data_IF_942416071976
#
_entry.id   IF_942416071976
#
_cell.length_a   1.000
_cell.length_b   1.000
_cell.length_c   1.000
_cell.angle_alpha   90.00
_cell.angle_beta   90.00
_cell.angle_gamma   90.00
#
_symmetry.space_group_name_H-M   'P 1'
#
loop_
_entity.id
_entity.type
_entity.pdbx_description
1 polymer ?
#
# COMPACT_ATOMS: atom_id res chain seq x y z
N UNK A 1 -23.53 12.01 -64.07
CA UNK A 1 -24.53 11.10 -63.09
C UNK A 1 -24.21 9.77 -63.28
N UNK A 2 -23.69 8.57 -63.19
CA UNK A 2 -23.76 7.18 -62.72
C UNK A 2 -22.88 6.51 -61.85
N UNK A 3 -22.86 6.41 -60.46
CA UNK A 3 -22.53 5.32 -59.78
C UNK A 3 -20.78 4.82 -59.75
N UNK A 4 -20.48 5.50 -58.60
CA UNK A 4 -19.37 4.45 -57.59
C UNK A 4 -18.81 2.99 -58.60
N UNK A 5 -17.76 2.71 -58.37
CA UNK A 5 -16.77 2.00 -58.26
C UNK A 5 -16.46 1.08 -56.71
N UNK A 6 -17.18 0.53 -56.91
CA UNK A 6 -17.36 -0.71 -55.75
C UNK A 6 -16.09 -1.59 -56.56
N UNK A 7 -14.89 -1.59 -55.65
CA UNK A 7 -14.04 -2.65 -55.99
C UNK A 7 -13.36 -3.14 -54.91
N UNK A 8 -13.47 -4.34 -54.81
CA UNK A 8 -12.55 -5.13 -53.52
C UNK A 8 -12.51 -5.53 -52.09
N UNK A 9 -13.90 -6.59 -52.38
CA UNK A 9 -13.64 -7.69 -52.01
C UNK A 9 -11.84 -8.77 -52.33
N UNK A 10 -11.47 -8.86 -50.81
CA UNK A 10 -10.66 -9.68 -50.92
C UNK A 10 -9.25 -9.66 -49.64
N UNK A 11 -9.19 -9.70 -48.52
CA UNK A 11 -8.33 -10.80 -47.93
C UNK A 11 -8.42 -11.06 -46.60
N UNK A 12 -8.50 -12.69 -46.32
CA UNK A 12 -9.44 -12.86 -44.87
C UNK A 12 -7.64 -13.35 -44.32
N UNK A 13 -7.53 -13.07 -43.15
CA UNK A 13 -5.88 -14.47 -42.77
C UNK A 13 -5.20 -13.08 -42.24
N UNK A 14 -5.52 -12.54 -40.98
CA UNK A 14 -4.31 -12.46 -39.86
C UNK A 14 -4.84 -13.12 -38.76
N UNK A 15 -4.35 -14.26 -38.51
CA UNK A 15 -4.63 -15.24 -37.14
C UNK A 15 -4.36 -14.99 -36.10
N UNK A 16 -4.55 -14.99 -34.58
CA UNK A 16 -4.66 -15.11 -33.25
C UNK A 16 -3.53 -14.11 -32.54
N UNK A 17 -4.19 -12.68 -32.07
CA UNK A 17 -3.72 -12.64 -30.84
C UNK A 17 -4.79 -12.70 -29.97
N UNK A 18 -4.80 -14.02 -28.98
CA UNK A 18 -5.08 -13.89 -28.14
C UNK A 18 -4.23 -13.26 -26.97
N UNK A 19 -4.77 -11.44 -26.95
CA UNK A 19 -4.65 -10.95 -25.88
C UNK A 19 -4.64 -11.45 -24.51
N UNK A 20 -4.15 -11.78 -23.76
CA UNK A 20 -4.83 -12.30 -22.05
C UNK A 20 -5.77 -11.01 -21.97
N UNK A 21 -6.67 -11.72 -21.44
CA UNK A 21 -7.82 -10.67 -20.36
C UNK A 21 -6.45 -10.97 -19.39
N UNK A 22 -6.57 -10.09 -19.10
CA UNK A 22 -5.83 -9.69 -17.21
C UNK A 22 -7.11 -8.91 -16.88
N UNK A 23 -7.63 -10.03 -16.05
CA UNK A 23 -8.36 -9.39 -15.20
C UNK A 23 -7.64 -8.95 -14.38
N UNK A 24 -7.48 -6.88 -14.98
CA UNK A 24 -7.61 -5.80 -14.07
C UNK A 24 -8.75 -5.74 -13.45
N UNK A 25 -8.97 -6.20 -12.30
CA UNK A 25 -10.43 -5.72 -11.74
C UNK A 25 -10.10 -4.47 -11.14
N UNK A 26 -10.86 -3.76 -12.35
CA UNK A 26 -11.44 -2.50 -11.72
C UNK A 26 -12.09 -2.28 -9.69
N UNK A 27 -11.00 -2.01 -8.94
CA UNK A 27 -11.38 -2.08 -7.86
C UNK A 27 -11.37 -0.75 -7.83
N UNK A 28 -12.87 -0.29 -8.01
CA UNK A 28 -13.34 0.75 -7.47
C UNK A 28 -13.06 1.56 -5.91
N UNK A 29 -12.18 1.37 -5.34
CA UNK A 29 -11.74 1.65 -4.16
C UNK A 29 -11.51 3.03 -3.61
N UNK A 30 -12.51 3.62 -3.37
CA UNK A 30 -12.58 5.30 -3.33
C UNK A 30 -10.76 5.10 -2.35
N UNK A 31 -10.46 6.57 -3.13
CA UNK A 31 -9.32 7.06 -2.40
C UNK A 31 -9.19 6.87 -1.04
N UNK A 32 -8.25 5.83 -0.74
CA UNK A 32 -7.99 5.75 1.38
C UNK A 32 -7.05 7.15 1.59
N UNK A 33 -7.49 7.43 2.41
CA UNK A 33 -6.71 8.65 3.50
C UNK A 33 -5.48 8.51 3.71
N UNK A 34 -4.49 9.67 4.21
CA UNK A 34 -3.49 9.09 4.87
C UNK A 34 -3.49 8.25 5.99
N UNK A 35 -4.32 8.57 6.96
CA UNK A 35 -4.66 7.47 8.03
C UNK A 35 -4.95 5.84 7.67
N UNK A 36 -6.36 6.17 6.77
CA UNK A 36 -6.23 4.48 6.24
C UNK A 36 -5.15 4.30 5.64
N UNK A 37 -4.25 4.80 5.09
CA UNK A 37 -3.17 3.75 4.93
C UNK A 37 -2.37 3.53 5.65
N UNK A 38 -1.63 4.47 7.00
CA UNK A 38 -0.93 3.80 8.04
C UNK A 38 -1.76 2.93 8.84
N UNK A 39 -2.77 2.99 8.93
CA UNK A 39 -3.87 1.83 9.52
C UNK A 39 -3.59 0.55 9.35
N UNK A 40 -3.97 0.61 7.53
CA UNK A 40 -3.62 -0.98 6.66
C UNK A 40 -1.71 -0.98 6.68
N UNK A 41 -0.91 -0.40 6.69
CA UNK A 41 0.16 -0.75 7.11
C UNK A 41 0.56 -1.23 8.56
N UNK A 42 -0.02 -0.78 9.61
CA UNK A 42 -0.08 -1.03 10.49
C UNK A 42 -0.84 -2.80 10.81
N UNK A 43 -1.59 -2.65 10.15
CA UNK A 43 -2.55 -4.08 9.79
C UNK A 43 -1.75 -5.00 9.16
N UNK A 44 -1.15 -4.96 8.25
CA UNK A 44 -0.26 -6.05 7.71
C UNK A 44 1.05 -6.56 8.33
N UNK A 45 1.31 -5.63 8.94
CA UNK A 45 2.70 -5.60 9.65
C UNK A 45 2.13 -6.27 10.91
N UNK A 46 1.65 -5.89 11.74
CA UNK A 46 0.94 -7.13 12.79
C UNK A 46 0.62 -8.31 12.64
N UNK A 47 0.53 -8.38 11.12
CA UNK A 47 -0.15 -9.73 10.88
C UNK A 47 1.05 -9.97 10.09
N UNK A 48 2.27 -10.11 9.92
CA UNK A 48 3.25 -10.19 9.22
C UNK A 48 3.26 -10.76 7.43
N UNK A 49 1.80 -9.71 7.34
CA UNK A 49 1.85 -9.97 5.96
C UNK A 49 2.99 -8.74 5.22
N UNK A 50 3.91 -9.24 5.20
CA UNK A 50 5.04 -8.26 4.61
C UNK A 50 4.49 -7.39 3.07
N UNK A 51 4.24 -8.87 2.29
CA UNK A 51 4.09 -8.48 1.00
C UNK A 51 2.58 -7.09 0.77
N UNK A 52 1.76 -7.70 1.80
CA UNK A 52 0.79 -6.19 1.53
C UNK A 52 0.93 -5.39 1.85
N UNK A 53 2.11 -5.44 3.48
CA UNK A 53 2.77 -4.14 3.76
C UNK A 53 3.33 -3.31 2.75
N UNK A 54 3.80 -3.98 2.04
CA UNK A 54 4.98 -3.49 0.49
C UNK A 54 3.93 -2.24 -0.28
N UNK A 55 2.74 -2.72 -0.34
CA UNK A 55 1.84 -2.17 -1.18
C UNK A 55 1.51 -0.70 -0.97
N UNK A 56 1.96 -0.29 0.63
CA UNK A 56 1.27 1.04 1.22
C UNK A 56 2.67 2.02 1.60
N UNK A 57 3.87 1.62 0.82
CA UNK A 57 5.21 2.15 1.21
C UNK A 57 5.53 2.65 -0.03
N UNK A 58 6.21 3.96 -0.36
CA UNK A 58 7.18 3.81 -1.43
C UNK A 58 8.47 3.16 -1.45
N UNK A 59 8.84 2.27 -2.76
CA UNK A 59 9.87 1.33 -2.44
C UNK A 59 11.13 1.93 -3.06
N UNK A 60 11.81 2.60 -1.42
CA UNK A 60 13.08 2.70 -1.44
C UNK A 60 13.99 2.23 -0.55
N UNK A 61 15.16 2.27 -0.40
CA UNK A 61 15.80 1.79 0.70
C UNK A 61 15.38 1.67 2.07
N UNK A 62 15.11 2.77 2.77
CA UNK A 62 14.43 2.87 4.00
C UNK A 62 13.49 2.00 4.06
N UNK A 63 12.56 1.95 3.49
CA UNK A 63 11.26 1.60 3.97
C UNK A 63 11.79 -0.37 3.25
N UNK A 64 12.42 -0.41 2.38
CA UNK A 64 12.74 -1.71 1.96
C UNK A 64 13.76 -2.30 3.49
N UNK A 65 14.38 -1.54 3.93
CA UNK A 65 15.43 -2.21 5.08
C UNK A 65 14.70 -2.56 6.35
N UNK A 66 13.63 -1.43 6.73
CA UNK A 66 12.50 -1.96 7.76
C UNK A 66 11.59 -2.79 7.51
N UNK A 67 11.02 -3.17 6.41
CA UNK A 67 10.41 -4.28 6.05
C UNK A 67 10.93 -5.83 6.33
N UNK A 68 12.54 -5.94 5.75
CA UNK A 68 13.00 -7.04 5.93
C UNK A 68 13.78 -6.76 7.71
N UNK A 69 13.43 -5.77 7.95
CA UNK A 69 14.07 -6.15 9.50
C UNK A 69 13.08 -6.57 10.18
N UNK A 70 11.44 -6.30 9.92
CA UNK A 70 10.47 -6.98 10.52
C UNK A 70 10.65 -8.51 10.37
N UNK A 71 10.23 -9.19 9.07
CA UNK A 71 10.30 -10.19 8.59
C UNK A 71 11.46 -11.04 9.07
N UNK A 72 13.00 -10.22 9.63
CA UNK A 72 14.00 -11.20 10.26
C UNK A 72 13.34 -11.17 11.70
N UNK A 73 12.76 -10.14 12.47
CA UNK A 73 12.26 -10.39 13.58
C UNK A 73 11.12 -11.10 13.77
N UNK A 74 10.12 -11.19 12.42
CA UNK A 74 8.94 -12.48 12.81
C UNK A 74 9.74 -13.78 12.47
N UNK A 75 10.74 -14.25 12.53
CA UNK A 75 11.21 -15.83 11.86
C UNK A 75 11.86 -16.16 13.40
N UNK A 76 12.63 -15.08 14.49
CA UNK A 76 13.23 -15.03 15.68
C UNK A 76 12.30 -14.87 17.06
N UNK A 77 10.79 -14.37 16.32
CA UNK A 77 10.09 -14.52 17.77
C UNK A 77 9.59 -15.52 17.76
N UNK A 78 9.30 -15.74 19.76
CA UNK A 78 8.63 -16.67 19.90
C UNK A 78 6.92 -16.70 19.77
N UNK A 79 5.93 -17.60 19.32
CA UNK A 79 4.35 -17.52 19.06
C UNK A 79 3.64 -16.71 19.84
N UNK A 80 3.76 -16.82 21.34
CA UNK A 80 3.43 -16.12 22.51
C UNK A 80 3.67 -14.35 22.22
N UNK A 81 4.90 -14.29 21.58
CA UNK A 81 4.65 -12.78 21.65
C UNK A 81 4.76 -12.45 20.64
N UNK A 82 4.02 -12.85 18.80
CA UNK A 82 3.59 -12.77 17.59
C UNK A 82 2.15 -12.63 17.70
N UNK A 83 1.64 -12.86 19.16
CA UNK A 83 -0.16 -13.11 19.48
C UNK A 83 -0.06 -11.18 20.44
N UNK A 84 1.24 -10.68 20.59
CA UNK A 84 1.02 -9.25 21.57
C UNK A 84 0.92 -8.11 20.36
N UNK A 85 1.54 -8.84 18.93
CA UNK A 85 1.39 -7.63 17.75
C UNK A 85 -0.09 -7.39 17.31
N UNK A 86 -0.86 -8.67 17.46
CA UNK A 86 -2.41 -8.54 17.02
C UNK A 86 -2.98 -7.65 18.03
N UNK A 87 -2.87 -7.18 19.56
CA UNK A 87 -3.40 -6.98 20.47
C UNK A 87 -2.86 -5.49 20.41
N UNK A 88 -1.84 -4.73 20.39
CA UNK A 88 -1.46 -3.52 20.05
C UNK A 88 -2.26 -3.47 19.01
N UNK A 89 -3.02 -3.81 18.15
CA UNK A 89 -3.73 -2.81 17.28
C UNK A 89 -4.98 -2.33 17.56
N UNK A 90 -5.25 -2.76 18.54
CA UNK A 90 -6.64 -2.19 19.66
C UNK A 90 -6.68 -0.95 20.27
N UNK A 91 -4.97 -0.55 20.82
CA UNK A 91 -5.37 0.41 21.60
C UNK A 91 -4.00 1.37 21.10
N UNK A 92 -4.53 2.32 19.76
CA UNK A 92 -3.81 3.03 18.96
C UNK A 92 -4.45 4.19 19.41
N UNK A 93 -3.72 5.62 19.84
CA UNK A 93 -4.08 6.44 19.40
C UNK A 93 -3.59 7.02 17.67
N UNK A 94 -4.17 7.27 16.64
CA UNK A 94 -3.73 8.18 15.61
C UNK A 94 -4.04 9.37 15.79
N UNK A 95 -2.85 10.46 15.45
CA UNK A 95 -3.26 12.08 15.91
C UNK A 95 -2.34 12.62 14.08
N UNK A 96 -3.48 13.32 13.39
CA UNK A 96 -2.72 13.12 12.26
C UNK A 96 -2.39 15.13 12.14
N UNK A 97 -0.92 15.69 12.10
CA UNK A 97 -0.06 16.42 12.93
C UNK A 97 -0.42 17.16 11.51
N UNK A 98 -0.16 17.04 10.08
CA UNK A 98 -0.18 17.96 9.41
C UNK A 98 -1.17 16.92 7.77
N UNK A 99 -1.45 17.69 7.46
CA UNK A 99 -2.16 17.19 6.09
C UNK A 99 -1.93 18.47 4.44
N UNK A 100 -1.74 18.41 3.83
CA UNK A 100 -1.67 18.99 2.62
C UNK A 100 -2.20 18.41 1.58
N UNK A 101 -1.90 18.75 0.47
CA UNK A 101 -3.20 18.00 -0.76
C UNK A 101 -2.08 17.09 -1.66
N UNK A 102 -0.63 17.32 -0.65
CA UNK A 102 0.59 16.23 -1.61
C UNK A 102 1.10 15.58 -0.17
N UNK A 103 1.48 15.92 0.96
CA UNK A 103 2.04 15.55 1.86
C UNK A 103 1.43 15.31 3.19
N UNK A 104 1.56 14.27 4.02
CA UNK A 104 0.59 14.07 5.41
C UNK A 104 1.81 13.73 6.79
N UNK A 105 1.32 14.33 7.49
CA UNK A 105 1.98 13.40 8.66
C UNK A 105 1.40 12.82 9.55
N UNK A 106 1.53 11.52 10.28
CA UNK A 106 0.63 10.54 11.34
C UNK A 106 1.44 10.30 12.30
N UNK A 107 0.97 9.92 13.39
CA UNK A 107 1.56 10.45 15.18
C UNK A 107 0.91 9.09 15.33
N UNK A 108 1.34 8.08 15.69
CA UNK A 108 0.89 6.70 16.13
C UNK A 108 1.36 6.28 17.36
N UNK A 109 0.92 6.75 18.26
CA UNK A 109 1.13 6.38 19.88
C UNK A 109 0.79 5.15 20.43
N UNK A 110 0.96 4.32 21.17
CA UNK A 110 0.15 3.47 21.78
C UNK A 110 -0.51 4.26 23.03
N UNK A 111 -1.57 3.63 23.26
CA UNK A 111 -2.42 4.42 24.48
C UNK A 111 -2.23 4.35 26.46
N UNK A 112 -0.21 3.61 25.93
CA UNK A 112 0.71 3.75 27.12
C UNK A 112 1.07 4.80 27.15
N UNK A 113 1.78 5.90 28.20
CA UNK A 113 2.16 6.63 28.18
C UNK A 113 3.35 7.32 28.32
N UNK A 114 4.17 5.66 28.29
CA UNK A 114 6.24 5.39 27.97
C UNK A 114 6.36 5.01 26.61
N UNK A 115 5.21 4.81 26.14
CA UNK A 115 5.32 3.99 24.42
C UNK A 115 6.10 4.62 23.30
N UNK A 116 6.85 4.84 23.06
CA UNK A 116 7.68 5.73 22.17
C UNK A 116 6.68 5.81 20.88
N UNK A 117 6.40 7.10 20.22
CA UNK A 117 5.52 7.31 19.20
C UNK A 117 6.23 6.69 17.77
N UNK A 118 5.25 6.74 16.57
CA UNK A 118 5.73 6.02 15.53
C UNK A 118 5.14 7.06 14.56
N UNK A 119 5.90 7.91 13.96
CA UNK A 119 6.19 9.38 13.11
C UNK A 119 6.18 8.42 11.49
N UNK A 120 4.85 8.80 11.21
CA UNK A 120 4.98 8.25 9.49
C UNK A 120 4.31 10.01 8.41
N UNK A 121 5.37 9.76 7.90
CA UNK A 121 5.97 10.81 7.07
C UNK A 121 4.80 10.09 4.99
N UNK A 122 4.01 10.71 4.72
CA UNK A 122 3.29 9.85 3.66
C UNK A 122 3.62 11.62 2.73
N UNK A 123 3.69 10.84 1.59
CA UNK A 123 3.41 11.07 0.05
C UNK A 123 2.38 10.82 -0.95
N UNK A 124 1.71 11.70 -1.53
CA UNK A 124 1.15 11.56 -2.42
C UNK A 124 1.69 11.05 -3.91
N UNK A 125 1.78 9.77 -4.59
CA UNK A 125 2.30 9.71 -6.04
C UNK A 125 1.00 9.42 -6.78
N UNK A 126 0.75 9.79 -8.06
CA UNK A 126 -0.55 9.16 -9.01
C UNK A 126 -1.44 9.21 -8.15
N UNK A 127 -2.06 10.23 -7.72
CA UNK A 127 -2.96 10.32 -6.89
C UNK A 127 -3.50 9.26 -5.99
N UNK A 128 -2.36 8.26 -5.17
CA UNK A 128 -2.09 7.65 -4.21
C UNK A 128 -1.56 8.07 -3.06
N UNK A 129 -2.23 8.02 -1.95
CA UNK A 129 -1.01 8.39 -0.61
C UNK A 129 -0.07 6.80 -0.35
N UNK A 130 1.26 7.28 -0.04
CA UNK A 130 2.05 6.24 0.05
C UNK A 130 3.00 6.16 1.01
N UNK A 131 3.34 5.78 2.24
CA UNK A 131 4.26 6.28 3.19
C UNK A 131 5.83 6.42 2.71
N UNK A 132 6.19 7.61 2.85
CA UNK A 132 7.89 7.79 2.40
C UNK A 132 8.74 7.52 3.34
N UNK A 133 8.64 7.50 4.45
CA UNK A 133 9.28 6.96 5.78
C UNK A 133 8.12 6.83 7.10
N UNK A 134 9.14 5.70 8.14
CA UNK A 134 8.55 5.60 9.65
C UNK A 134 9.65 5.76 10.18
N UNK A 135 9.73 7.00 11.71
CA UNK A 135 10.43 7.19 12.47
C UNK A 135 10.26 6.89 13.71
N UNK A 136 10.74 5.96 14.29
CA UNK A 136 11.09 5.46 15.59
C UNK A 136 11.67 6.56 16.55
N UNK A 137 10.85 6.93 17.58
CA UNK A 137 11.94 7.97 18.76
C UNK A 137 12.24 7.17 19.64
#
# INVERSE_FOLDING_TARGET
MKYSIAFLIFLVVFTNCESPKSKKENTNESPKTPKEIVTAYLAATNHFDFETAKEFVILNKGNLINLETLKKMEKSMPDDQKARFLDMEKNVNYFEKEITDSTAQIIVSPNQDIAMPIEFNLKKLNKKWLIESVILH
#
